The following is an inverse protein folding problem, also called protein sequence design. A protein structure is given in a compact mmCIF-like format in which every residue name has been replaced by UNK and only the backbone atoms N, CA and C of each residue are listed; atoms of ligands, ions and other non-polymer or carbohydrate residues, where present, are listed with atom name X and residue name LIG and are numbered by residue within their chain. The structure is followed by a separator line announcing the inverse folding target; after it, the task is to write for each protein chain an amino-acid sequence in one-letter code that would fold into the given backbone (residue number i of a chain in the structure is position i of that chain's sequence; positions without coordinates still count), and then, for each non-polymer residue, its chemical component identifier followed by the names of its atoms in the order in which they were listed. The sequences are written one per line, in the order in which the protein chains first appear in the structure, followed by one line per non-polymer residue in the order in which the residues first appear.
data_IF_141587996542
#
_entry.id   IF_141587996542
#
_cell.length_a   1.000
_cell.length_b   1.000
_cell.length_c   1.000
_cell.angle_alpha   90.00
_cell.angle_beta   90.00
_cell.angle_gamma   90.00
#
_symmetry.space_group_name_H-M   'P 1'
#
loop_
_entity.id
_entity.type
_entity.pdbx_description
1 polymer ?
#
# COMPACT_ATOMS: atom_id res chain seq x y z
N UNK A 1 5.08 5.57 22.33
CA UNK A 1 4.70 4.93 21.41
C UNK A 1 4.91 5.30 19.88
N UNK A 2 6.01 3.92 19.40
CA UNK A 2 6.03 3.96 18.17
C UNK A 2 4.74 4.76 16.80
N UNK A 3 3.94 4.13 16.86
CA UNK A 3 2.85 4.44 15.88
C UNK A 3 2.23 5.84 16.41
N UNK A 4 1.73 6.49 17.85
CA UNK A 4 1.38 7.70 17.66
C UNK A 4 2.62 8.52 17.39
N UNK A 5 3.80 8.75 17.14
CA UNK A 5 5.02 9.68 16.54
C UNK A 5 5.14 9.22 14.92
N UNK A 6 4.37 8.04 14.75
CA UNK A 6 4.09 7.97 12.53
C UNK A 6 3.11 8.98 12.36
N UNK A 7 1.79 8.65 13.23
CA UNK A 7 0.62 9.39 13.27
C UNK A 7 0.79 11.00 12.97
N UNK A 8 1.46 11.51 14.01
CA UNK A 8 1.84 12.24 13.72
C UNK A 8 2.85 13.35 12.85
N UNK A 9 3.58 12.47 12.26
CA UNK A 9 4.89 13.06 11.04
C UNK A 9 3.39 12.75 10.13
N UNK A 10 2.91 11.88 10.04
CA UNK A 10 1.56 11.57 8.48
C UNK A 10 0.98 12.75 8.48
N UNK A 11 0.36 13.06 9.52
CA UNK A 11 -0.89 14.30 9.75
C UNK A 11 0.05 16.00 9.29
N UNK A 12 1.24 15.82 10.00
CA UNK A 12 2.35 16.85 9.24
C UNK A 12 2.75 17.29 7.95
N UNK A 13 3.03 16.37 7.37
CA UNK A 13 2.94 15.58 5.46
C UNK A 13 1.88 15.83 5.25
N UNK A 14 0.67 15.08 5.33
CA UNK A 14 -0.32 15.64 4.36
C UNK A 14 -1.85 15.61 4.98
N UNK A 15 -1.43 16.63 5.84
CA UNK A 15 -2.42 17.18 6.85
C UNK A 15 -3.74 16.17 7.48
N UNK A 16 -5.15 16.56 7.59
CA UNK A 16 -5.84 15.71 8.48
C UNK A 16 -6.30 14.59 7.93
N UNK A 17 -6.06 14.31 6.45
CA UNK A 17 -6.23 13.13 5.79
C UNK A 17 -5.20 11.86 5.93
N UNK A 18 -4.37 12.30 6.83
CA UNK A 18 -3.32 11.24 7.49
C UNK A 18 -4.08 10.54 8.42
N UNK A 19 -5.15 10.72 9.20
CA UNK A 19 -5.67 10.07 10.34
C UNK A 19 -6.78 9.00 9.64
N UNK A 20 -7.51 9.50 8.21
CA UNK A 20 -7.90 8.61 7.81
C UNK A 20 -8.26 6.98 7.67
N UNK A 21 -9.32 6.30 8.00
CA UNK A 21 -8.95 5.16 8.00
C UNK A 21 -9.19 4.24 6.52
N UNK A 22 -9.83 5.13 5.53
CA UNK A 22 -10.04 4.84 4.35
C UNK A 22 -9.40 5.60 3.25
N UNK A 23 -9.32 5.60 2.15
CA UNK A 23 -8.78 6.48 0.82
C UNK A 23 -9.76 6.90 0.15
N UNK A 24 -9.17 8.31 -0.66
CA UNK A 24 -10.95 9.15 -0.95
C UNK A 24 -10.68 8.40 -2.33
N UNK A 25 -10.07 7.81 -2.95
CA UNK A 25 -9.78 7.10 -4.26
C UNK A 25 -9.71 5.42 -4.11
N UNK A 26 -9.71 5.30 -5.24
CA UNK A 26 -9.79 3.28 -5.93
C UNK A 26 -8.67 3.12 -5.67
N UNK A 27 -8.15 2.93 -5.33
CA UNK A 27 -5.95 2.63 -5.22
C UNK A 27 -6.02 1.47 -5.76
N UNK A 28 -7.29 0.93 -5.77
CA UNK A 28 -7.04 -0.87 -6.30
C UNK A 28 -6.66 -0.27 -7.83
N UNK A 29 -7.80 0.72 -8.43
CA UNK A 29 -8.29 1.05 -10.14
C UNK A 29 -6.88 1.48 -10.58
N UNK A 30 -6.23 2.44 -9.77
CA UNK A 30 -4.67 3.53 -9.95
C UNK A 30 -3.92 2.48 -9.96
N UNK A 31 -3.29 1.42 -8.95
CA UNK A 31 -2.14 0.88 -8.91
C UNK A 31 -2.43 -0.31 -10.39
N UNK A 32 -4.28 -0.88 -10.56
CA UNK A 32 -3.71 -1.95 -12.21
C UNK A 32 -3.73 -0.86 -13.04
N UNK A 33 -4.23 0.53 -13.55
CA UNK A 33 -3.72 1.20 -14.63
C UNK A 33 -2.13 1.52 -14.29
N UNK A 34 -1.47 1.56 -13.28
CA UNK A 34 -0.23 1.98 -13.22
C UNK A 34 0.74 0.41 -13.63
N UNK A 35 0.35 -0.69 -13.73
CA UNK A 35 1.45 -1.97 -13.45
C UNK A 35 2.16 -2.02 -14.78
N UNK A 36 2.06 -1.50 -16.07
CA UNK A 36 3.18 -1.54 -17.21
C UNK A 36 3.81 -0.54 -16.99
N UNK A 37 4.08 0.03 -16.18
CA UNK A 37 4.88 1.02 -15.95
C UNK A 37 5.57 0.56 -14.87
N UNK A 38 5.12 0.36 -14.05
CA UNK A 38 5.86 -0.28 -12.55
C UNK A 38 6.44 -1.50 -13.03
N UNK A 39 6.46 -2.29 -13.39
CA UNK A 39 7.05 -3.81 -14.33
C UNK A 39 8.33 -3.01 -15.28
N UNK A 40 7.74 -2.14 -15.94
CA UNK A 40 8.76 -1.58 -16.97
C UNK A 40 10.25 -0.77 -16.22
N UNK A 41 9.93 0.07 -14.97
CA UNK A 41 10.60 0.36 -13.62
C UNK A 41 11.49 -0.25 -13.35
N UNK A 42 10.66 -1.16 -12.85
CA UNK A 42 11.50 -2.02 -11.85
C UNK A 42 11.91 -3.53 -12.41
N UNK A 43 12.00 -3.18 -13.90
CA UNK A 43 12.82 -4.81 -14.52
C UNK A 43 11.82 -6.02 -14.14
N UNK A 44 11.10 -5.93 -13.73
CA UNK A 44 10.00 -7.27 -13.24
C UNK A 44 8.99 -7.80 -14.27
N UNK A 45 9.51 -9.46 -14.36
CA UNK A 45 8.45 -9.95 -15.18
C UNK A 45 6.56 -10.13 -15.49
N UNK A 46 6.64 -10.78 -13.55
CA UNK A 46 5.45 -10.21 -13.40
C UNK A 46 5.09 -9.38 -12.07
N UNK A 47 3.99 -9.13 -11.80
CA UNK A 47 3.70 -8.13 -10.91
C UNK A 47 2.21 -8.00 -11.30
N UNK A 48 1.41 -8.80 -9.82
CA UNK A 48 0.08 -8.61 -9.76
C UNK A 48 -0.10 -7.96 -8.61
N UNK A 49 -1.68 -7.16 -8.37
CA UNK A 49 -1.98 -6.54 -7.19
C UNK A 49 -2.87 -7.45 -6.92
N UNK A 50 -2.64 -7.78 -5.60
CA UNK A 50 -4.13 -8.08 -4.55
C UNK A 50 -4.58 -7.47 -3.43
N UNK A 51 -5.64 -8.17 -2.95
CA UNK A 51 -6.39 -7.58 -1.61
C UNK A 51 -6.00 -8.19 -0.43
N UNK A 52 -5.79 -7.81 0.43
CA UNK A 52 -4.81 -9.00 1.62
C UNK A 52 -6.00 -9.45 1.91
N UNK A 53 -7.38 -9.99 1.54
CA UNK A 53 -8.51 -10.33 1.89
C UNK A 53 -8.10 -12.30 0.94
N UNK A 54 -8.10 -11.34 -0.37
CA UNK A 54 -7.39 -12.82 -1.58
C UNK A 54 -6.34 -13.13 -1.37
N UNK A 55 -5.09 -12.81 -0.55
CA UNK A 55 -3.46 -13.12 -1.06
C UNK A 55 -3.48 -14.03 -0.12
N UNK A 56 -3.33 -14.87 -0.30
CA UNK A 56 -3.47 -16.81 0.04
C UNK A 56 -1.66 -16.87 0.89
N UNK A 57 -0.83 -16.00 -0.53
CA UNK A 57 0.81 -16.65 -0.14
C UNK A 57 1.51 -15.19 0.34
N UNK A 58 0.66 -14.22 0.90
CA UNK A 58 1.34 -12.82 1.68
C UNK A 58 2.11 -13.47 3.05
N UNK A 59 3.17 -13.10 3.46
CA UNK A 59 3.78 -13.36 4.93
C UNK A 59 2.67 -12.44 5.58
N UNK A 60 1.96 -13.21 7.00
CA UNK A 60 1.21 -12.81 8.01
C UNK A 60 2.20 -11.14 8.01
N UNK A 61 3.36 -11.45 8.10
CA UNK A 61 4.07 -10.19 8.95
C UNK A 61 3.63 -8.75 7.68
N UNK A 62 3.49 -9.13 6.81
CA UNK A 62 3.14 -7.85 5.47
C UNK A 62 1.70 -7.56 5.43
N UNK A 63 0.96 -8.40 5.44
CA UNK A 63 -0.84 -8.47 5.51
C UNK A 63 -1.30 -7.89 7.09
N UNK A 64 -0.99 -7.82 8.14
CA UNK A 64 -1.14 -7.53 9.15
C UNK A 64 -0.23 -5.65 9.34
N UNK A 65 0.56 -5.45 8.81
CA UNK A 65 0.88 -4.16 8.43
C UNK A 65 0.85 -3.35 7.49
N UNK A 66 0.12 -3.41 6.77
CA UNK A 66 -0.38 -3.00 5.49
C UNK A 66 -1.54 -1.78 5.95
N UNK A 67 -1.73 -0.49 5.10
CA UNK A 67 -2.47 0.11 5.37
C UNK A 67 -2.70 1.19 4.19
N UNK A 68 -4.30 1.15 4.61
CA UNK A 68 -4.56 2.28 3.17
C UNK A 68 -3.67 3.27 2.82
N UNK A 69 -3.62 3.81 1.61
CA UNK A 69 -2.50 4.09 0.83
C UNK A 69 -1.25 4.43 0.83
N UNK A 70 -0.97 3.31 2.01
CA UNK A 70 0.71 2.72 1.94
C UNK A 70 0.67 1.18 1.27
N UNK A 71 0.47 0.65 0.48
CA UNK A 71 0.23 -1.19 -0.14
C UNK A 71 2.00 -1.38 0.19
N UNK A 72 2.29 -2.41 0.31
CA UNK A 72 3.39 -2.92 0.64
C UNK A 72 3.90 -4.08 -0.68
N UNK A 73 4.45 -3.83 -0.74
CA UNK A 73 5.30 -4.61 -1.66
C UNK A 73 6.27 -6.05 -1.29
N UNK A 74 6.06 -6.86 -1.76
CA UNK A 74 6.71 -8.39 -1.70
C UNK A 74 7.36 -9.27 -2.58
N UNK A 75 8.39 -9.51 -2.89
CA UNK A 75 9.16 -10.44 -4.45
C UNK A 75 9.26 -12.11 -3.48
N UNK A 76 8.18 -12.56 -4.37
CA UNK A 76 8.22 -14.29 -4.11
C UNK A 76 9.82 -14.56 -4.57
#
# INVERSE_FOLDING_TARGET
MQFVSFMKREVEDVGEMGMDTTCSFDQSAILNESIAYIKSQLSLEELSIARVEDAESVPDKISQNVTPGKPALWLR
#
